data_IF_684587978433
#
_entry.id   IF_684587978433
#
_cell.length_a   1.000
_cell.length_b   1.000
_cell.length_c   1.000
_cell.angle_alpha   90.00
_cell.angle_beta   90.00
_cell.angle_gamma   90.00
#
_symmetry.space_group_name_H-M   'P 1'
#
loop_
_entity.id
_entity.type
_entity.pdbx_description
1 polymer ?
#
# COMPACT_ATOMS: atom_id res chain seq x y z
N UNK A 1 -4.27 29.27 -8.00
CA UNK A 1 -5.24 28.91 -7.06
C UNK A 1 -5.23 27.44 -7.29
N UNK A 2 -4.83 27.07 -8.55
CA UNK A 2 -4.66 26.12 -9.52
C UNK A 2 -3.63 25.27 -8.82
N UNK A 3 -2.60 26.27 -8.73
CA UNK A 3 -1.55 25.87 -8.12
C UNK A 3 -0.84 25.06 -7.43
N UNK A 4 -1.66 25.82 -6.00
CA UNK A 4 -1.50 25.05 -4.71
C UNK A 4 -2.09 24.05 -4.53
N UNK A 5 -3.44 23.60 -5.29
CA UNK A 5 -4.20 22.37 -5.33
C UNK A 5 -3.46 21.70 -6.15
N UNK A 6 -2.89 21.80 -6.99
CA UNK A 6 -2.20 21.14 -7.77
C UNK A 6 -0.73 20.25 -7.10
N UNK A 7 0.00 21.24 -6.02
CA UNK A 7 0.91 21.05 -5.52
C UNK A 7 0.71 19.78 -4.41
N UNK A 8 -0.79 20.16 -3.34
CA UNK A 8 -1.03 19.69 -2.31
C UNK A 8 -1.42 18.06 -2.96
N UNK A 9 -1.77 17.95 -4.03
CA UNK A 9 -2.67 16.59 -5.04
C UNK A 9 -1.35 15.86 -5.20
N UNK A 10 -0.12 16.96 -5.64
CA UNK A 10 1.25 15.66 -6.28
C UNK A 10 2.15 15.45 -4.82
N UNK A 11 1.73 16.18 -3.63
CA UNK A 11 2.25 15.82 -2.01
C UNK A 11 2.02 14.46 -1.45
N UNK A 12 0.69 14.63 -1.84
CA UNK A 12 -0.08 13.41 -1.65
C UNK A 12 0.43 11.89 -2.24
N UNK A 13 0.56 12.23 -3.63
CA UNK A 13 0.76 11.16 -4.53
C UNK A 13 2.26 10.70 -3.79
N UNK A 14 3.35 11.46 -3.78
CA UNK A 14 4.28 11.21 -3.32
C UNK A 14 4.70 10.63 -2.32
N UNK A 15 3.38 11.07 -1.23
CA UNK A 15 3.65 10.78 0.27
C UNK A 15 2.82 9.34 0.16
N UNK A 16 2.14 9.35 -1.03
CA UNK A 16 1.72 7.54 -0.63
C UNK A 16 2.23 6.52 -1.60
N UNK A 17 3.10 7.38 -2.70
CA UNK A 17 4.38 6.26 -2.94
C UNK A 17 5.66 5.35 -2.25
N UNK A 18 6.09 6.90 -1.61
CA UNK A 18 6.79 6.44 -0.32
C UNK A 18 6.06 5.53 0.79
N UNK A 19 4.67 5.71 1.27
CA UNK A 19 4.79 4.94 1.88
C UNK A 19 4.58 3.31 1.34
N UNK A 20 3.93 2.66 0.20
CA UNK A 20 3.10 2.01 -0.30
C UNK A 20 4.92 1.41 -0.37
N UNK A 21 5.86 1.82 -1.23
CA UNK A 21 7.50 1.36 -1.33
C UNK A 21 8.00 1.18 0.07
N UNK A 22 7.76 1.76 0.75
CA UNK A 22 8.51 1.93 2.16
C UNK A 22 8.25 0.51 3.14
N UNK A 23 6.05 0.30 2.49
CA UNK A 23 6.09 -1.27 3.20
C UNK A 23 6.20 -2.04 2.50
N UNK A 24 6.28 -2.03 1.33
CA UNK A 24 6.51 -3.41 0.31
C UNK A 24 8.17 -3.34 0.44
N UNK A 25 8.81 -2.84 0.77
CA UNK A 25 10.34 -3.38 1.46
C UNK A 25 10.42 -3.53 2.93
N UNK A 26 9.18 -3.21 3.43
CA UNK A 26 9.39 -3.96 5.23
C UNK A 26 8.75 -4.83 4.96
N UNK A 27 8.27 -5.34 4.36
CA UNK A 27 7.34 -6.84 3.82
C UNK A 27 8.34 -7.93 3.35
N UNK A 28 9.65 -7.16 2.90
CA UNK A 28 10.20 -8.10 2.23
C UNK A 28 11.39 -8.58 2.68
N UNK A 29 11.99 -7.61 3.80
CA UNK A 29 13.00 -7.53 4.81
C UNK A 29 13.13 -7.63 5.76
N UNK A 30 12.29 -7.45 6.51
CA UNK A 30 11.79 -6.80 7.78
C UNK A 30 11.11 -8.34 8.56
N UNK A 31 11.62 -8.89 9.90
CA UNK A 31 11.11 -9.98 10.55
C UNK A 31 9.79 -10.05 10.93
N UNK A 32 8.56 -9.74 9.77
CA UNK A 32 7.25 -9.97 10.14
C UNK A 32 6.77 -10.96 9.68
N UNK A 33 6.42 -11.67 10.56
CA UNK A 33 4.67 -12.60 10.30
C UNK A 33 3.70 -12.34 9.26
N UNK A 34 3.36 -13.66 9.21
CA UNK A 34 2.43 -13.07 7.84
C UNK A 34 1.11 -12.12 8.17
N UNK A 35 0.92 -12.27 9.68
CA UNK A 35 -0.34 -11.73 10.22
C UNK A 35 0.01 -10.50 10.23
N UNK A 36 1.43 -10.30 10.92
CA UNK A 36 1.94 -8.60 10.77
C UNK A 36 1.96 -8.27 9.48
N UNK A 37 2.56 -8.62 8.44
CA UNK A 37 2.50 -8.42 7.14
C UNK A 37 0.97 -8.01 6.58
N UNK A 38 0.02 -8.87 6.61
CA UNK A 38 -1.18 -8.17 6.40
C UNK A 38 -1.76 -7.20 7.03
N UNK A 39 -1.40 -7.22 8.25
CA UNK A 39 -1.66 -5.89 8.89
C UNK A 39 -0.74 -4.48 8.15
N UNK A 40 0.11 -4.18 7.72
CA UNK A 40 0.73 -3.46 7.06
C UNK A 40 0.14 -3.53 5.55
N UNK A 41 -0.01 -4.17 4.94
CA UNK A 41 -1.23 -3.89 4.04
C UNK A 41 -2.28 -2.87 4.25
N UNK A 42 -2.91 -3.06 5.17
CA UNK A 42 -4.40 -2.76 6.00
C UNK A 42 -4.29 -1.11 6.82
N UNK A 43 -2.80 -1.23 7.04
CA UNK A 43 -2.89 0.67 7.61
C UNK A 43 -2.43 1.28 6.20
N UNK A 44 -1.80 0.53 5.52
CA UNK A 44 -1.48 1.28 4.14
C UNK A 44 -2.61 1.69 3.34
N UNK A 45 -3.29 0.85 3.45
CA UNK A 45 -5.18 0.86 2.47
C UNK A 45 -5.32 2.49 3.96
N UNK A 46 -5.79 2.17 5.04
CA UNK A 46 -6.34 3.35 5.88
C UNK A 46 -5.93 4.28 5.52
N UNK A 47 -4.34 4.90 5.29
CA UNK A 47 -3.37 5.52 5.15
C UNK A 47 -3.94 6.21 4.00
N UNK A 48 -3.93 5.49 3.00
CA UNK A 48 -4.35 6.05 0.99
C UNK A 48 -5.43 6.62 1.27
N UNK A 49 -6.56 6.38 1.72
CA UNK A 49 -7.97 6.07 1.93
C UNK A 49 -7.98 7.72 2.50
N UNK A 50 -7.43 8.03 3.64
CA UNK A 50 -7.04 8.85 4.51
C UNK A 50 -6.95 9.98 3.54
N UNK A 51 -5.78 10.02 2.87
CA UNK A 51 -5.79 11.20 1.55
C UNK A 51 -6.23 11.32 0.67
N UNK A 52 -6.86 10.14 0.13
CA UNK A 52 -8.22 10.23 -0.48
C UNK A 52 -9.37 9.38 -0.32
N UNK A 53 -10.28 10.26 -0.10
CA UNK A 53 -10.85 9.48 -0.01
C UNK A 53 -12.28 9.07 -1.00
N UNK A 54 -12.87 8.04 -0.18
CA UNK A 54 -13.76 7.28 -1.25
C UNK A 54 -12.50 6.47 -2.61
N UNK A 55 -11.44 6.18 -2.14
CA UNK A 55 -10.88 5.67 -3.52
C UNK A 55 -10.26 4.02 -2.71
N UNK A 56 -11.11 3.33 -2.15
CA UNK A 56 -11.00 1.82 -1.63
C UNK A 56 -10.30 1.04 -2.66
N UNK A 57 -11.81 1.17 -3.64
CA UNK A 57 -11.69 0.90 -4.65
C UNK A 57 -10.73 0.15 -5.55
N UNK A 58 -9.85 1.73 -5.72
CA UNK A 58 -9.02 1.99 -6.74
C UNK A 58 -7.58 1.18 -5.96
N UNK A 59 -7.56 1.01 -4.61
CA UNK A 59 -6.66 0.84 -3.39
C UNK A 59 -6.28 -0.80 -3.89
N UNK A 60 -7.84 -1.78 -3.66
CA UNK A 60 -7.77 -2.88 -4.25
C UNK A 60 -7.26 -3.31 -5.85
N UNK A 61 -7.79 -2.52 -6.81
CA UNK A 61 -7.17 -3.10 -7.88
C UNK A 61 -5.63 -2.53 -7.97
N UNK A 62 -4.96 -1.67 -7.57
CA UNK A 62 -3.92 -1.49 -8.45
C UNK A 62 -2.92 -1.70 -7.03
N UNK A 63 -3.09 -1.74 -5.70
CA UNK A 63 -2.08 -1.74 -4.75
C UNK A 63 -2.20 -3.11 -4.01
N UNK A 64 -3.48 -3.16 -3.76
CA UNK A 64 -3.65 -5.01 -3.13
C UNK A 64 -2.99 -6.42 -3.87
N UNK A 65 -2.84 -6.12 -5.58
CA UNK A 65 -1.99 -7.01 -5.82
C UNK A 65 -0.87 -7.27 -5.52
N UNK A 66 -0.20 -5.92 -5.72
CA UNK A 66 1.31 -5.65 -5.28
C UNK A 66 1.72 -6.35 -4.01
N UNK A 67 0.95 -5.89 -3.04
CA UNK A 67 1.21 -6.40 -1.61
C UNK A 67 1.09 -7.70 -1.07
N UNK A 68 -0.16 -8.51 -2.27
CA UNK A 68 -0.01 -9.76 -2.66
C UNK A 68 0.53 -10.34 -2.96
N UNK A 69 1.78 -9.62 -3.83
CA UNK A 69 2.94 -10.59 -4.87
C UNK A 69 3.92 -10.93 -3.57
N UNK A 70 4.36 -9.73 -3.01
CA UNK A 70 5.22 -9.78 -1.97
C UNK A 70 5.29 -10.46 -0.98
N UNK A 71 3.98 -10.50 -0.46
CA UNK A 71 3.47 -11.63 0.51
C UNK A 71 3.47 -12.98 0.22
N UNK A 72 3.40 -13.45 -0.90
CA UNK A 72 3.08 -14.61 -1.52
C UNK A 72 4.63 -15.41 -1.54
N UNK A 73 5.46 -14.15 -2.26
CA UNK A 73 7.40 -14.51 -2.13
C UNK A 73 7.96 -14.74 -0.69
N UNK A 74 7.57 -13.72 0.37
CA UNK A 74 8.21 -14.00 1.17
C UNK A 74 7.54 -14.88 2.00
N UNK A 75 6.46 -15.30 2.41
CA UNK A 75 5.74 -16.57 2.78
C UNK A 75 5.34 -17.71 2.49
N UNK A 76 5.39 -18.00 0.63
CA UNK A 76 5.14 -18.60 0.17
C UNK A 76 3.72 -19.54 -0.12
N UNK A 77 2.88 -18.42 0.29
CA UNK A 77 1.59 -18.33 0.16
C UNK A 77 0.83 -18.26 -0.78
N UNK A 78 -0.15 -19.41 -1.58
CA UNK A 78 -0.45 -19.30 -2.92
C UNK A 78 -2.12 -18.76 -2.66
N UNK A 79 -2.41 -19.05 -1.94
CA UNK A 79 -4.07 -18.70 -1.52
C UNK A 79 -4.23 -17.32 -1.83
N UNK A 80 -3.86 -16.19 -1.54
CA UNK A 80 -3.70 -15.23 -1.56
C UNK A 80 -3.93 -14.51 -3.13
N UNK A 81 -3.75 -15.02 -3.93
CA UNK A 81 -3.78 -15.04 -5.49
C UNK A 81 -5.12 -15.33 -5.95
N UNK A 82 -5.68 -16.49 -5.51
CA UNK A 82 -6.80 -16.75 -5.88
C UNK A 82 -8.15 -16.09 -5.52
#
# INVERSE_FOLDING_TARGET
MEGKEIREENRKIRFLRYLVDFSLLSIQQDDLSLEEALKVVEDVKRAACNLFPGKEETFELIYRPRFNRVIQERFEVTSLIS
#
